data_IF_080114157222
#
_entry.id   IF_080114157222
#
_cell.length_a   1.000
_cell.length_b   1.000
_cell.length_c   1.000
_cell.angle_alpha   90.00
_cell.angle_beta   90.00
_cell.angle_gamma   90.00
#
_symmetry.space_group_name_H-M   'P 1'
#
loop_
_entity.id
_entity.type
_entity.pdbx_description
1 polymer ?
#
# COMPACT_ATOMS: atom_id res chain seq x y z
N UNK A 1 -55.42 -61.86 -29.69
CA UNK A 1 -53.78 -61.47 -29.71
C UNK A 1 -53.71 -60.06 -28.51
N UNK A 2 -52.97 -60.65 -27.71
CA UNK A 2 -52.34 -59.75 -26.92
C UNK A 2 -52.43 -58.54 -25.91
N UNK A 3 -51.99 -58.38 -24.93
CA UNK A 3 -51.72 -57.42 -24.02
C UNK A 3 -52.57 -56.75 -23.07
N UNK A 4 -52.56 -56.68 -21.76
CA UNK A 4 -51.51 -56.81 -20.42
C UNK A 4 -52.14 -56.31 -19.13
N UNK A 5 -51.66 -56.82 -18.36
CA UNK A 5 -52.21 -56.62 -17.10
C UNK A 5 -52.02 -55.39 -16.78
N UNK A 6 -52.32 -54.72 -15.38
CA UNK A 6 -52.04 -53.79 -14.26
C UNK A 6 -50.79 -53.18 -14.16
N UNK A 7 -50.62 -51.52 -13.79
CA UNK A 7 -49.65 -51.14 -12.19
C UNK A 7 -50.11 -49.57 -12.39
N UNK A 8 -50.35 -49.35 -10.96
CA UNK A 8 -50.46 -48.13 -9.89
C UNK A 8 -49.82 -46.83 -10.42
N UNK A 9 -50.92 -46.17 -10.04
CA UNK A 9 -50.59 -44.50 -9.74
C UNK A 9 -49.21 -43.97 -8.55
N UNK A 10 -48.74 -42.88 -9.27
CA UNK A 10 -47.75 -42.66 -8.46
C UNK A 10 -47.85 -40.78 -8.95
N UNK A 11 -48.07 -39.97 -7.94
CA UNK A 11 -48.41 -38.50 -7.94
C UNK A 11 -46.59 -38.34 -7.97
N UNK A 12 -45.78 -37.82 -8.95
CA UNK A 12 -44.91 -37.18 -9.23
C UNK A 12 -45.17 -35.65 -8.04
N UNK A 13 -44.43 -35.69 -7.07
CA UNK A 13 -44.14 -34.52 -6.25
C UNK A 13 -42.92 -33.92 -6.77
N UNK A 14 -43.32 -32.40 -7.10
CA UNK A 14 -41.65 -32.15 -7.41
C UNK A 14 -41.57 -30.96 -6.56
N UNK A 15 -40.30 -31.58 -5.42
CA UNK A 15 -39.51 -31.12 -4.50
C UNK A 15 -38.58 -29.59 -5.01
N UNK A 16 -39.04 -28.81 -5.26
CA UNK A 16 -38.31 -27.50 -4.81
C UNK A 16 -37.06 -27.20 -4.13
N UNK A 17 -35.95 -28.11 -4.51
CA UNK A 17 -34.88 -27.54 -2.95
C UNK A 17 -34.59 -25.97 -3.25
N UNK A 18 -35.10 -25.19 -2.66
CA UNK A 18 -34.60 -23.82 -2.39
C UNK A 18 -33.06 -23.95 -1.93
N UNK A 19 -32.04 -23.80 -2.46
CA UNK A 19 -30.25 -23.74 -2.17
C UNK A 19 -30.38 -22.50 -1.70
N UNK A 20 -30.49 -22.12 -0.45
CA UNK A 20 -29.93 -21.50 0.44
C UNK A 20 -28.93 -21.29 0.45
N UNK A 21 -27.76 -20.00 -0.19
CA UNK A 21 -26.60 -20.32 -0.47
C UNK A 21 -25.58 -19.85 1.05
N UNK A 22 -25.33 -20.37 2.02
CA UNK A 22 -24.77 -20.22 3.35
C UNK A 22 -23.62 -19.46 2.95
N UNK A 23 -23.81 -17.69 2.64
CA UNK A 23 -22.47 -17.11 3.16
C UNK A 23 -21.25 -17.46 4.01
N UNK A 24 -20.81 -18.18 3.88
CA UNK A 24 -19.45 -18.48 4.74
C UNK A 24 -18.81 -19.38 4.27
N UNK A 25 -18.06 -18.92 3.18
CA UNK A 25 -16.68 -19.51 2.68
C UNK A 25 -15.32 -19.33 3.75
N UNK A 26 -15.33 -20.27 4.49
CA UNK A 26 -13.47 -19.72 5.02
C UNK A 26 -12.50 -20.10 4.51
N UNK A 27 -11.80 -18.64 4.33
CA UNK A 27 -11.18 -18.14 3.10
C UNK A 27 -9.94 -19.32 3.68
N UNK A 28 -9.48 -20.47 2.55
CA UNK A 28 -8.84 -21.55 2.57
C UNK A 28 -7.21 -20.83 2.86
N UNK A 29 -6.53 -21.61 3.70
CA UNK A 29 -5.55 -21.16 4.05
C UNK A 29 -4.66 -21.63 2.89
N UNK A 30 -3.45 -20.47 2.22
CA UNK A 30 -2.85 -21.17 1.07
C UNK A 30 -1.74 -21.72 1.89
N UNK A 31 -1.23 -22.80 0.71
CA UNK A 31 -0.31 -24.24 1.16
C UNK A 31 1.15 -23.19 0.59
N UNK A 32 2.44 -23.68 1.10
CA UNK A 32 3.82 -23.12 0.66
C UNK A 32 3.83 -23.60 -1.12
N UNK A 33 3.98 -22.00 -1.54
CA UNK A 33 4.20 -22.08 -3.16
C UNK A 33 2.81 -21.88 -3.77
N UNK A 34 1.50 -21.69 -3.10
CA UNK A 34 0.44 -21.55 -4.05
C UNK A 34 -0.14 -19.76 -3.57
N UNK A 35 -0.78 -19.09 -4.32
CA UNK A 35 -1.02 -17.85 -4.75
C UNK A 35 -2.68 -17.89 -5.47
N UNK A 36 -3.32 -17.06 -5.55
CA UNK A 36 -4.09 -16.49 -6.18
C UNK A 36 -3.87 -15.71 -6.71
N UNK A 37 -4.58 -15.06 -8.27
CA UNK A 37 -4.67 -14.04 -9.13
C UNK A 37 -5.80 -13.71 -10.33
N UNK A 38 -6.35 -12.76 -9.92
CA UNK A 38 -7.74 -12.08 -10.56
C UNK A 38 -7.51 -10.77 -10.79
N UNK A 39 -6.60 -10.67 -11.94
CA UNK A 39 -6.66 -8.40 -12.38
C UNK A 39 -7.67 -7.89 -12.72
N UNK A 40 -8.96 -9.07 -13.34
CA UNK A 40 -10.09 -8.50 -13.83
C UNK A 40 -10.34 -7.86 -12.60
N UNK A 41 -10.84 -7.91 -11.70
CA UNK A 41 -11.32 -7.38 -10.50
C UNK A 41 -11.14 -5.74 -10.48
N UNK A 42 -9.87 -5.34 -10.79
CA UNK A 42 -9.55 -4.00 -11.11
C UNK A 42 -9.00 -3.89 -11.94
N UNK A 43 -9.15 -3.71 -13.52
CA UNK A 43 -8.26 -3.40 -14.72
C UNK A 43 -7.38 -2.10 -14.81
N UNK A 44 -7.61 -1.46 -14.20
CA UNK A 44 -6.55 -0.13 -13.68
C UNK A 44 -6.63 0.28 -12.45
N UNK A 45 -5.45 1.71 -12.35
CA UNK A 45 -5.14 2.02 -11.23
C UNK A 45 -3.53 1.91 -10.23
N UNK A 46 -3.35 2.38 -9.39
CA UNK A 46 -2.46 2.43 -8.46
C UNK A 46 -2.00 0.82 -7.76
N UNK A 47 -0.94 1.20 -7.65
CA UNK A 47 -0.48 -0.70 -7.30
C UNK A 47 0.20 -0.51 -6.19
N UNK A 48 -0.49 -1.28 -4.60
CA UNK A 48 -0.01 -1.56 -3.64
C UNK A 48 0.47 -2.35 -3.25
N UNK A 49 1.89 -3.34 -3.04
CA UNK A 49 1.99 -4.47 -2.53
C UNK A 49 2.10 -4.62 -0.91
N UNK A 50 1.40 -5.62 -0.04
CA UNK A 50 1.59 -6.09 1.43
C UNK A 50 2.45 -6.96 1.44
N UNK A 51 3.20 -7.06 2.30
CA UNK A 51 3.90 -8.49 2.76
C UNK A 51 3.63 -8.59 4.45
N UNK A 52 3.12 -9.26 5.13
CA UNK A 52 2.94 -9.50 6.32
C UNK A 52 4.20 -10.94 6.65
N UNK A 53 4.93 -10.30 7.49
CA UNK A 53 6.16 -11.80 7.92
C UNK A 53 5.74 -12.66 8.97
N UNK A 54 4.47 -12.03 9.80
CA UNK A 54 3.94 -13.06 10.73
C UNK A 54 3.30 -14.55 9.80
N UNK A 55 2.46 -13.62 9.10
CA UNK A 55 1.48 -14.59 8.40
C UNK A 55 2.24 -15.42 7.04
N UNK A 56 3.70 -15.11 7.13
CA UNK A 56 4.41 -15.53 5.20
C UNK A 56 3.62 -15.08 4.13
N UNK A 57 2.72 -13.87 4.17
CA UNK A 57 1.66 -13.45 2.97
C UNK A 57 2.36 -12.40 2.36
N UNK A 58 2.09 -12.23 1.19
CA UNK A 58 1.71 -10.95 0.08
C UNK A 58 0.40 -11.11 -0.42
N UNK A 59 -0.16 -9.74 -0.34
CA UNK A 59 -1.30 -9.25 -1.15
C UNK A 59 -1.36 -8.49 -2.20
N UNK A 60 -2.01 -8.13 -3.21
CA UNK A 60 -1.80 -7.40 -4.30
C UNK A 60 -2.73 -6.72 -4.36
N UNK A 61 -2.77 -5.51 -4.27
CA UNK A 61 -3.97 -4.47 -4.68
C UNK A 61 -3.95 -3.28 -5.70
N UNK A 62 -4.85 -3.57 -6.54
CA UNK A 62 -5.09 -2.80 -7.46
C UNK A 62 -5.98 -1.40 -7.44
N UNK A 63 -5.91 -0.12 -7.08
CA UNK A 63 -7.23 0.69 -7.16
C UNK A 63 -7.78 0.33 -5.37
N UNK A 64 -7.08 -0.23 -4.88
CA UNK A 64 -7.71 -0.33 -3.43
C UNK A 64 -7.93 -1.87 -3.22
N UNK A 65 -8.52 -2.78 -4.50
CA UNK A 65 -8.89 -3.62 -4.79
C UNK A 65 -7.81 -4.78 -4.54
N UNK A 66 -8.23 -6.08 -3.99
CA UNK A 66 -7.45 -7.51 -3.79
C UNK A 66 -7.10 -7.95 -5.08
N UNK A 67 -6.44 -8.26 -5.97
CA UNK A 67 -6.42 -8.40 -7.36
C UNK A 67 -5.57 -10.15 -7.23
N UNK A 68 -4.88 -10.18 -6.19
CA UNK A 68 -4.33 -11.41 -5.77
C UNK A 68 -3.18 -11.71 -3.98
N UNK A 69 -2.75 -12.92 -4.21
CA UNK A 69 -2.54 -12.78 -2.88
C UNK A 69 -1.48 -14.46 -3.03
N UNK A 70 -0.39 -14.72 -2.11
CA UNK A 70 0.57 -15.51 -2.55
C UNK A 70 1.16 -15.67 -0.83
N UNK A 71 1.68 -16.86 -0.57
CA UNK A 71 2.60 -17.00 0.28
C UNK A 71 4.21 -16.44 -0.16
N UNK A 72 4.53 -16.60 0.90
CA UNK A 72 5.87 -15.91 0.62
C UNK A 72 7.02 -16.75 1.70
N UNK A 73 8.46 -16.70 1.13
CA UNK A 73 9.58 -16.85 1.94
C UNK A 73 10.18 -16.08 2.48
N UNK A 74 10.39 -15.34 3.37
CA UNK A 74 11.00 -13.85 4.19
C UNK A 74 12.42 -14.05 4.42
N UNK A 75 12.85 -13.08 5.14
CA UNK A 75 14.45 -13.39 5.87
C UNK A 75 14.68 -14.06 7.17
N UNK A 76 15.43 -15.15 7.02
CA UNK A 76 15.85 -15.89 8.47
C UNK A 76 16.20 -15.33 9.28
N UNK A 77 15.80 -15.63 11.28
CA UNK A 77 16.95 -15.19 12.06
C UNK A 77 18.41 -14.48 12.06
N UNK A 78 18.39 -13.82 12.14
CA UNK A 78 19.82 -13.21 12.13
C UNK A 78 19.96 -12.61 10.08
N UNK A 79 19.14 -12.54 9.66
CA UNK A 79 18.84 -12.57 8.16
C UNK A 79 17.17 -11.85 8.08
N UNK A 80 16.86 -11.03 9.43
CA UNK A 80 15.35 -10.46 8.43
C UNK A 80 15.45 -9.71 7.73
N UNK A 81 13.73 -9.68 7.10
CA UNK A 81 13.60 -8.84 6.06
C UNK A 81 12.93 -7.62 6.88
N UNK A 82 13.13 -6.63 6.28
CA UNK A 82 13.19 -5.37 6.68
C UNK A 82 11.30 -4.73 6.92
N UNK A 83 11.04 -4.44 8.02
CA UNK A 83 9.23 -3.61 7.71
C UNK A 83 10.28 -2.30 7.57
N UNK A 84 8.93 -1.31 7.14
CA UNK A 84 8.46 -0.34 6.70
C UNK A 84 8.14 -0.27 5.07
N UNK A 85 8.21 0.80 4.60
CA UNK A 85 7.34 1.44 3.50
C UNK A 85 8.22 1.52 2.11
N UNK A 86 8.53 0.81 1.24
CA UNK A 86 9.25 0.41 0.40
C UNK A 86 8.61 1.23 -0.89
N UNK A 87 9.84 1.37 -2.17
CA UNK A 87 9.31 1.57 -3.42
C UNK A 87 10.57 1.21 -4.44
N UNK A 88 9.65 0.30 -5.32
CA UNK A 88 10.54 -0.28 -6.08
C UNK A 88 11.58 0.84 -7.02
N UNK A 89 13.11 -0.17 -6.53
CA UNK A 89 13.67 0.60 -7.01
C UNK A 89 14.69 0.04 -8.49
N UNK A 90 14.13 -1.25 -8.81
CA UNK A 90 15.06 -1.64 -9.98
C UNK A 90 14.37 -2.47 -9.80
N UNK A 91 14.17 -3.32 -11.28
CA UNK A 91 14.26 -4.38 -12.04
C UNK A 91 14.56 -5.08 -12.89
N UNK A 92 14.46 -6.53 -12.84
CA UNK A 92 15.23 -7.14 -13.71
C UNK A 92 14.36 -8.35 -13.83
N UNK A 93 14.33 -9.44 -15.33
CA UNK A 93 13.41 -10.36 -15.59
C UNK A 93 14.34 -11.74 -14.92
N UNK A 94 15.76 -11.05 -15.31
CA UNK A 94 16.90 -12.30 -14.86
C UNK A 94 18.06 -11.41 -14.52
N UNK A 95 18.16 -11.71 -13.06
CA UNK A 95 19.38 -10.83 -12.22
C UNK A 95 20.23 -12.11 -11.43
N UNK A 96 21.02 -11.91 -10.94
CA UNK A 96 21.96 -12.73 -10.61
C UNK A 96 22.53 -11.94 -9.21
N UNK A 97 22.84 -12.67 -8.32
CA UNK A 97 23.05 -11.57 -7.20
C UNK A 97 24.60 -11.67 -6.66
N UNK A 98 25.12 -10.18 -6.92
CA UNK A 98 26.46 -10.17 -6.53
C UNK A 98 27.21 -10.70 -5.07
N UNK A 99 26.14 -10.71 -4.33
CA UNK A 99 26.28 -10.85 -2.96
C UNK A 99 26.50 -12.51 -2.68
N UNK A 100 25.78 -12.77 -3.25
CA UNK A 100 25.15 -14.58 -2.90
C UNK A 100 25.78 -15.08 -3.72
N UNK A 101 27.21 -15.10 -4.64
CA UNK A 101 28.08 -15.54 -5.77
C UNK A 101 26.72 -16.35 -6.57
N UNK A 102 26.03 -15.17 -7.20
CA UNK A 102 25.29 -15.41 -8.72
C UNK A 102 24.38 -16.18 -8.54
N UNK A 103 23.65 -16.66 -7.14
CA UNK A 103 22.46 -16.75 -7.45
C UNK A 103 21.38 -15.73 -8.38
N UNK A 104 20.56 -16.91 -8.99
CA UNK A 104 19.21 -16.71 -9.61
C UNK A 104 18.47 -16.14 -8.98
N UNK A 105 18.30 -14.93 -9.61
CA UNK A 105 16.70 -14.57 -8.67
C UNK A 105 16.05 -13.43 -10.11
N UNK A 106 15.30 -14.49 -10.43
CA UNK A 106 14.22 -14.29 -11.42
C UNK A 106 13.28 -13.12 -10.83
N UNK A 107 12.96 -12.60 -12.30
CA UNK A 107 11.80 -11.25 -11.89
C UNK A 107 12.36 -10.41 -10.70
N UNK A 108 13.30 -10.26 -10.59
CA UNK A 108 14.07 -9.28 -9.44
C UNK A 108 13.28 -7.88 -9.18
N UNK A 109 12.83 -7.46 -8.05
CA UNK A 109 12.45 -6.44 -7.85
C UNK A 109 12.92 -5.87 -6.76
N UNK A 110 13.69 -4.62 -6.99
CA UNK A 110 14.70 -3.95 -5.36
C UNK A 110 13.79 -3.05 -4.57
N UNK A 111 13.83 -3.41 -3.66
CA UNK A 111 13.40 -2.47 -2.41
C UNK A 111 14.43 -1.79 -1.70
N UNK A 112 15.78 -2.33 -1.99
CA UNK A 112 16.88 -1.14 -1.37
C UNK A 112 18.34 -1.21 -2.20
N UNK A 113 19.27 -0.21 -1.49
CA UNK A 113 20.46 -0.59 -2.35
C UNK A 113 21.64 -1.79 -1.70
N UNK A 114 20.96 -1.66 -0.26
CA UNK A 114 21.81 -2.83 0.88
C UNK A 114 21.39 -4.85 0.13
N UNK A 115 20.32 -4.59 -0.79
CA UNK A 115 20.09 -5.86 -1.63
C UNK A 115 18.98 -6.55 -1.42
N UNK A 116 17.60 -5.89 -0.14
CA UNK A 116 16.98 -6.49 0.17
C UNK A 116 15.63 -6.29 -1.45
N UNK A 117 15.40 -7.12 -1.90
CA UNK A 117 14.35 -7.53 -3.38
C UNK A 117 13.49 -8.61 -2.65
N UNK A 118 12.77 -8.32 -4.14
CA UNK A 118 11.05 -9.64 -4.44
C UNK A 118 11.43 -10.36 -5.05
N UNK A 119 12.01 -11.66 -5.07
CA UNK A 119 12.33 -12.31 -6.81
C UNK A 119 11.48 -14.02 -6.38
N UNK A 120 11.82 -14.56 -7.43
CA UNK A 120 10.95 -15.91 -7.77
C UNK A 120 12.31 -16.98 -6.73
N UNK A 121 11.85 -17.67 -6.11
CA UNK A 121 12.78 -18.53 -5.24
C UNK A 121 11.99 -19.90 -4.38
N UNK A 122 13.11 -20.39 -4.03
CA UNK A 122 12.35 -21.56 -2.81
C UNK A 122 11.26 -21.53 -1.83
N UNK A 123 10.03 -21.82 -1.24
CA UNK A 123 9.50 -21.22 -0.30
C UNK A 123 9.14 -22.40 0.55
N UNK A 124 9.95 -23.10 1.55
CA UNK A 124 9.82 -23.96 2.26
C UNK A 124 8.73 -24.01 3.07
N UNK A 125 7.72 -22.76 3.15
CA UNK A 125 6.67 -22.70 4.34
C UNK A 125 7.10 -21.62 5.52
N UNK A 126 8.35 -21.68 5.61
CA UNK A 126 9.02 -20.69 6.77
C UNK A 126 10.06 -19.65 6.63
N UNK A 127 10.25 -18.67 6.87
CA UNK A 127 10.87 -17.49 6.66
C UNK A 127 12.93 -18.30 6.83
N UNK A 128 13.27 -17.91 5.35
CA UNK A 128 14.55 -18.75 5.12
C UNK A 128 15.07 -18.41 3.96
N UNK A 129 15.32 -17.13 3.51
CA UNK A 129 16.02 -16.25 2.82
C UNK A 129 17.14 -15.21 3.58
N UNK A 130 18.08 -14.38 3.02
CA UNK A 130 19.20 -14.20 3.51
C UNK A 130 18.29 -12.67 3.64
N UNK A 131 17.15 -12.04 3.71
CA UNK A 131 16.67 -11.04 3.61
C UNK A 131 15.79 -10.65 2.67
N UNK A 132 15.43 -10.92 1.40
CA UNK A 132 14.78 -10.73 0.00
C UNK A 132 13.24 -11.59 0.57
N UNK A 133 12.48 -11.64 0.14
CA UNK A 133 10.83 -11.97 -0.03
C UNK A 133 11.10 -12.74 -1.35
N UNK A 134 10.75 -14.39 -0.69
CA UNK A 134 10.81 -15.02 -2.28
C UNK A 134 9.46 -15.80 -2.52
N UNK A 135 9.00 -15.35 -3.80
CA UNK A 135 7.26 -15.78 -4.14
C UNK A 135 7.76 -16.75 -5.10
N UNK A 136 6.34 -17.44 -5.42
CA UNK A 136 6.39 -18.56 -6.80
C UNK A 136 6.69 -17.81 -8.09
N UNK A 137 7.23 -18.68 -8.65
CA UNK A 137 7.69 -18.35 -10.12
C UNK A 137 6.60 -17.76 -11.08
N UNK A 138 5.70 -18.43 -10.76
CA UNK A 138 4.43 -17.86 -12.06
C UNK A 138 3.32 -16.27 -11.06
N UNK A 139 3.48 -16.27 -10.05
CA UNK A 139 2.99 -14.82 -9.00
C UNK A 139 4.23 -14.29 -9.61
N UNK A 140 5.54 -14.65 -9.23
CA UNK A 140 6.73 -13.23 -9.30
C UNK A 140 6.70 -13.00 -10.85
N UNK A 141 6.27 -13.39 -12.02
CA UNK A 141 6.12 -12.89 -13.44
C UNK A 141 4.96 -12.41 -13.23
N UNK A 142 3.86 -12.42 -12.78
CA UNK A 142 2.33 -11.79 -12.66
C UNK A 142 2.48 -10.46 -12.12
N UNK A 143 2.82 -10.18 -10.88
CA UNK A 143 3.92 -9.72 -10.37
C UNK A 143 4.29 -8.75 -10.66
N UNK A 144 5.50 -8.83 -11.94
CA UNK A 144 6.20 -8.10 -12.54
C UNK A 144 5.82 -7.51 -13.32
N UNK A 145 4.98 -7.98 -14.33
CA UNK A 145 3.98 -7.17 -15.26
C UNK A 145 3.33 -6.36 -14.83
N UNK A 146 2.60 -6.53 -13.47
CA UNK A 146 1.92 -5.95 -12.77
C UNK A 146 2.52 -4.68 -12.66
N UNK A 147 4.14 -4.31 -11.50
CA UNK A 147 4.48 -3.06 -11.42
C UNK A 147 5.46 -2.51 -12.27
N UNK A 148 5.69 -1.78 -11.48
CA UNK A 148 6.89 -0.47 -11.88
C UNK A 148 7.72 -0.16 -11.10
N UNK A 149 9.21 0.60 -11.73
CA UNK A 149 9.65 1.00 -11.07
C UNK A 149 8.97 2.28 -10.08
N UNK A 150 9.23 2.55 -9.08
CA UNK A 150 8.47 3.65 -8.25
C UNK A 150 6.71 2.92 -7.51
N UNK A 151 6.29 1.83 -7.89
CA UNK A 151 5.34 1.17 -6.85
C UNK A 151 5.53 0.68 -5.63
N UNK A 152 4.82 0.34 -5.05
CA UNK A 152 4.90 0.48 -3.44
C UNK A 152 4.52 -0.97 -2.92
N UNK A 153 5.96 -1.29 -2.30
CA UNK A 153 5.46 -2.34 -1.43
C UNK A 153 5.43 -2.02 0.37
N UNK A 154 4.84 -2.42 1.18
CA UNK A 154 4.44 -2.46 2.30
C UNK A 154 4.64 -3.74 3.05
N UNK A 155 6.16 -3.32 3.96
CA UNK A 155 6.22 -4.90 4.48
C UNK A 155 5.79 -4.50 6.55
N UNK A 156 5.22 -5.58 6.77
CA UNK A 156 4.71 -5.04 7.87
C UNK A 156 4.75 -6.64 8.79
N UNK A 157 4.75 -6.70 10.31
CA UNK A 157 4.63 -7.79 10.90
C UNK A 157 3.63 -8.78 10.37
N UNK A 158 2.62 -8.33 11.15
CA UNK A 158 0.84 -8.34 10.75
C UNK A 158 0.10 -7.95 9.53
N UNK A 159 -0.61 -8.53 8.46
CA UNK A 159 -1.60 -8.85 8.15
C UNK A 159 -2.22 -7.62 8.36
N UNK A 160 -2.80 -6.31 6.97
CA UNK A 160 -3.09 -5.21 7.14
C UNK A 160 -4.07 -5.08 5.78
N UNK A 161 -5.43 -4.99 5.99
CA UNK A 161 -6.06 -5.07 4.91
C UNK A 161 -6.25 -3.17 4.04
N UNK A 162 -6.04 -2.85 3.43
CA UNK A 162 -6.60 -1.48 3.44
C UNK A 162 -7.84 -1.15 3.37
N UNK A 163 -8.48 -0.36 3.84
CA UNK A 163 -9.86 0.19 3.40
C UNK A 163 -9.84 1.70 2.69
N UNK A 164 -10.48 1.30 1.98
CA UNK A 164 -11.37 2.23 0.84
C UNK A 164 -12.06 3.83 1.62
N UNK A 165 -11.68 4.80 1.49
CA UNK A 165 -12.22 6.22 1.77
C UNK A 165 -13.76 5.92 1.53
N UNK A 166 -14.84 5.96 2.11
CA UNK A 166 -15.92 6.07 1.34
C UNK A 166 -16.76 7.53 0.57
N UNK A 167 -15.80 8.66 0.72
CA UNK A 167 -15.83 9.68 0.29
C UNK A 167 -14.47 10.13 -0.34
N UNK A 168 -14.02 10.98 -1.35
CA UNK A 168 -13.12 11.03 -1.75
C UNK A 168 -12.93 12.68 -1.48
N UNK A 169 -11.54 12.82 -1.14
CA UNK A 169 -11.36 13.65 -0.27
C UNK A 169 -9.76 14.59 -0.93
N UNK A 170 -9.49 15.68 -0.88
CA UNK A 170 -8.57 16.25 -0.50
C UNK A 170 -8.15 15.95 0.83
N UNK A 171 -7.48 14.94 1.16
CA UNK A 171 -6.72 14.85 2.65
C UNK A 171 -5.86 15.87 3.32
N UNK A 172 -4.91 17.03 2.43
CA UNK A 172 -4.41 17.90 2.81
C UNK A 172 -5.03 19.34 2.25
N UNK A 173 -6.09 19.54 1.47
CA UNK A 173 -6.22 20.94 0.60
C UNK A 173 -7.86 21.04 1.17
N UNK A 174 -8.64 20.05 1.60
CA UNK A 174 -10.24 20.57 1.97
C UNK A 174 -10.39 20.72 3.55
N UNK A 175 -9.19 20.86 4.44
CA UNK A 175 -9.20 21.10 5.51
C UNK A 175 -9.83 21.82 5.96
N UNK A 176 -11.16 21.68 6.72
CA UNK A 176 -11.92 22.66 7.12
C UNK A 176 -11.50 23.13 8.01
N UNK A 177 -11.71 24.68 8.02
CA UNK A 177 -11.24 25.29 9.16
C UNK A 177 -12.19 25.42 10.19
N UNK A 178 -12.00 24.49 11.47
CA UNK A 178 -12.90 24.09 12.26
C UNK A 178 -13.10 25.73 13.43
N UNK A 179 -14.13 26.24 13.43
CA UNK A 179 -14.30 27.47 13.98
C UNK A 179 -13.02 27.78 15.55
N UNK A 180 -11.92 28.28 14.87
CA UNK A 180 -10.84 28.55 15.51
C UNK A 180 -9.52 28.24 14.87
N UNK A 181 -9.14 28.90 13.70
CA UNK A 181 -8.36 29.02 12.99
C UNK A 181 -6.89 28.70 14.38
N UNK A 182 -6.59 27.85 14.20
CA UNK A 182 -4.96 27.00 14.84
C UNK A 182 -3.89 27.98 14.50
N UNK A 183 -3.08 28.73 14.76
CA UNK A 183 -1.93 29.15 14.41
C UNK A 183 -0.74 27.82 13.77
N UNK A 184 -0.71 28.30 12.53
CA UNK A 184 -0.07 27.39 12.13
C UNK A 184 1.81 27.65 12.95
N UNK A 185 2.28 26.45 13.46
CA UNK A 185 3.61 26.62 13.99
C UNK A 185 4.65 27.62 13.25
N UNK A 186 5.58 28.40 13.50
CA UNK A 186 6.37 28.84 12.79
C UNK A 186 7.70 27.93 12.97
N UNK A 187 7.92 27.72 11.27
CA UNK A 187 8.71 26.59 10.48
C UNK A 187 9.03 27.32 8.97
N UNK A 188 10.16 26.84 8.63
CA UNK A 188 10.54 27.28 7.59
C UNK A 188 9.79 26.57 6.34
N UNK A 189 9.47 26.72 5.02
CA UNK A 189 8.53 26.64 4.27
C UNK A 189 9.45 26.44 3.20
N UNK A 190 9.82 25.67 2.16
CA UNK A 190 10.66 24.90 1.84
C UNK A 190 9.78 24.31 0.43
N UNK A 191 10.02 24.70 -0.29
CA UNK A 191 9.67 24.23 -2.16
C UNK A 191 10.61 24.29 -3.32
N UNK A 192 11.16 23.25 -3.54
CA UNK A 192 12.06 22.93 -4.84
C UNK A 192 11.79 22.15 -5.66
N UNK A 193 10.56 22.02 -6.31
CA UNK A 193 10.69 21.30 -7.47
C UNK A 193 11.34 20.56 -8.39
N UNK A 194 11.72 21.53 -8.93
CA UNK A 194 13.13 21.40 -9.68
C UNK A 194 14.54 20.58 -9.00
N UNK A 195 14.49 20.25 -8.21
CA UNK A 195 15.34 19.37 -7.51
C UNK A 195 15.23 17.56 -8.06
N UNK A 196 13.91 17.13 -8.37
CA UNK A 196 13.80 15.98 -8.87
C UNK A 196 12.05 16.25 -9.72
N UNK A 197 12.49 16.87 -11.07
CA UNK A 197 11.38 17.27 -12.01
C UNK A 197 10.28 16.23 -12.25
N UNK A 198 10.87 14.90 -11.94
CA UNK A 198 9.93 13.49 -12.88
C UNK A 198 9.80 12.66 -11.35
N UNK A 199 8.88 11.72 -11.75
CA UNK A 199 8.81 10.29 -10.53
C UNK A 199 7.75 10.43 -9.80
N UNK A 200 7.53 9.08 -8.96
CA UNK A 200 6.44 9.36 -7.86
C UNK A 200 6.85 9.86 -6.70
N UNK A 201 5.53 10.47 -6.36
CA UNK A 201 5.11 11.83 -4.99
C UNK A 201 4.99 10.71 -4.01
N UNK A 202 5.85 10.71 -2.85
CA UNK A 202 5.47 10.34 -1.65
C UNK A 202 5.66 11.53 -0.76
N UNK A 203 4.69 11.54 0.67
CA UNK A 203 4.41 12.63 1.35
C UNK A 203 5.11 12.08 2.88
N UNK A 204 5.47 12.61 3.32
CA UNK A 204 5.39 12.02 4.98
C UNK A 204 4.48 13.41 6.08
N UNK A 205 3.63 12.89 6.88
CA UNK A 205 3.19 14.04 7.81
C UNK A 205 3.59 13.34 8.79
N UNK A 206 4.57 14.30 10.16
CA UNK A 206 4.93 13.49 11.51
C UNK A 206 4.41 14.85 11.84
N UNK A 207 3.42 13.89 13.16
CA UNK A 207 2.83 14.60 14.09
C UNK A 207 3.54 15.09 14.87
N UNK A 208 4.65 14.32 15.47
CA UNK A 208 5.76 15.07 16.41
C UNK A 208 5.89 15.75 15.73
N UNK A 209 6.91 16.52 14.56
CA UNK A 209 7.03 17.56 13.97
C UNK A 209 6.54 18.44 13.52
N UNK A 210 4.94 18.69 13.61
CA UNK A 210 3.70 19.11 12.71
C UNK A 210 4.16 19.62 11.88
N UNK A 211 4.51 18.69 10.83
CA UNK A 211 5.28 18.95 9.27
C UNK A 211 5.00 18.26 8.68
N UNK A 212 4.83 18.43 7.08
CA UNK A 212 4.40 17.48 5.64
C UNK A 212 5.82 18.18 5.54
N UNK A 213 5.96 16.68 5.08
CA UNK A 213 6.98 16.91 3.67
C UNK A 213 7.02 16.11 2.68
N UNK A 214 7.27 16.57 1.40
CA UNK A 214 7.38 16.69 0.50
C UNK A 214 8.87 15.66 -1.04
N UNK A 215 8.36 14.37 -1.14
CA UNK A 215 9.42 13.87 -1.72
C UNK A 215 9.13 13.57 -3.42
N UNK A 216 10.02 13.36 -4.20
CA UNK A 216 9.78 13.31 -5.74
C UNK A 216 11.02 12.58 -6.13
N UNK A 217 10.78 10.92 -6.21
CA UNK A 217 11.69 10.22 -6.73
C UNK A 217 12.67 10.09 -5.27
N UNK A 218 12.03 10.05 -4.29
CA UNK A 218 13.28 10.18 -2.88
C UNK A 218 13.87 11.44 -2.62
N UNK A 219 13.72 12.51 -3.48
CA UNK A 219 14.56 13.59 -2.93
C UNK A 219 13.33 14.67 -2.34
N UNK A 220 13.42 15.42 -1.25
CA UNK A 220 12.78 16.26 -0.61
C UNK A 220 12.60 17.16 -1.49
N UNK A 221 11.37 17.80 -2.16
CA UNK A 221 11.21 18.80 -3.08
C UNK A 221 10.11 20.13 -2.02
N UNK A 222 10.01 19.25 -1.25
CA UNK A 222 8.73 20.07 -0.45
C UNK A 222 8.95 19.85 1.36
N UNK A 223 8.59 20.94 2.07
CA UNK A 223 8.38 21.21 3.36
C UNK A 223 7.61 22.22 3.88
N UNK A 224 6.30 21.97 5.03
CA UNK A 224 5.76 22.98 5.51
C UNK A 224 5.60 22.65 7.18
N UNK A 225 5.47 23.74 7.64
CA UNK A 225 4.47 23.33 9.15
C UNK A 225 2.98 23.26 8.52
N UNK A 226 2.49 22.70 9.79
CA UNK A 226 1.01 22.10 9.18
C UNK A 226 0.34 22.46 11.09
N UNK A 227 -0.78 23.03 10.97
CA UNK A 227 -1.04 22.98 12.67
C UNK A 227 -2.10 21.68 12.44
N UNK A 228 -2.33 21.20 13.50
CA UNK A 228 -2.95 19.71 14.25
C UNK A 228 -3.69 19.77 15.46
N UNK A 229 -4.69 18.84 15.35
CA UNK A 229 -5.32 18.42 16.34
C UNK A 229 -5.43 17.22 16.76
N UNK A 230 -4.38 17.11 17.28
CA UNK A 230 -3.40 15.67 18.19
C UNK A 230 -5.23 15.02 18.93
N UNK A 231 -5.00 13.35 18.86
CA UNK A 231 -5.70 13.30 19.80
C UNK A 231 -4.73 11.65 19.91
N UNK A 232 -5.65 11.00 20.68
CA UNK A 232 -4.75 9.38 20.98
C UNK A 232 -5.42 8.38 19.90
N UNK A 233 -6.20 8.97 19.28
CA UNK A 233 -6.36 8.07 18.27
C UNK A 233 -6.48 8.63 16.58
N UNK A 234 -5.02 9.27 16.73
CA UNK A 234 -4.55 9.67 15.61
C UNK A 234 -4.18 8.76 14.27
N UNK A 235 -4.74 8.91 13.32
CA UNK A 235 -4.71 7.92 12.20
C UNK A 235 -3.20 6.88 11.72
N UNK A 236 -2.75 6.79 11.91
CA UNK A 236 -1.15 6.35 11.26
C UNK A 236 -1.37 5.28 10.33
N UNK A 237 -0.59 5.27 9.71
CA UNK A 237 0.02 4.29 8.25
C UNK A 237 -0.38 4.91 6.79
N UNK A 238 -0.57 4.37 6.11
CA UNK A 238 -0.16 4.52 4.41
C UNK A 238 -1.84 5.10 3.95
N UNK A 239 -1.76 6.46 3.39
CA UNK A 239 -2.38 6.49 2.51
C UNK A 239 -2.38 6.73 1.26
N UNK A 240 -2.81 5.98 0.15
CA UNK A 240 -2.86 5.83 -1.08
C UNK A 240 -4.13 6.87 -2.13
N UNK A 241 -3.30 7.78 -2.64
CA UNK A 241 -4.69 8.20 -3.44
C UNK A 241 -5.13 7.50 -4.81
N UNK A 242 -6.04 6.86 -5.29
CA UNK A 242 -6.58 6.26 -6.10
C UNK A 242 -6.92 6.93 -7.33
N UNK A 243 -7.29 5.68 -8.38
CA UNK A 243 -8.08 6.75 -9.49
C UNK A 243 -9.70 6.71 -9.04
N UNK A 244 -10.12 7.36 -9.85
CA UNK A 244 -11.47 7.80 -9.50
C UNK A 244 -11.56 9.49 -9.13
N UNK A 245 -12.71 9.85 -9.89
CA UNK A 245 -12.81 11.45 -9.66
C UNK A 245 -14.40 11.38 -9.66
N UNK A 246 -14.86 11.08 -8.08
CA UNK A 246 -16.29 11.01 -7.62
C UNK A 246 -16.96 12.06 -8.04
N UNK A 247 -15.91 13.32 -7.43
CA UNK A 247 -16.67 14.43 -6.53
C UNK A 247 -15.90 15.48 -7.46
N UNK A 248 -15.89 16.90 -7.73
CA UNK A 248 -15.29 17.76 -7.50
C UNK A 248 -15.56 18.79 -6.03
N UNK A 249 -14.14 19.18 -5.30
CA UNK A 249 -14.80 20.37 -4.33
C UNK A 249 -15.66 21.57 -4.68
N UNK A 250 -16.93 21.64 -3.69
CA UNK A 250 -17.73 22.86 -4.29
C UNK A 250 -17.01 24.07 -4.40
N UNK A 251 -15.72 24.21 -2.99
CA UNK A 251 -15.05 25.06 -3.25
C UNK A 251 -13.62 25.91 -4.18
N UNK A 252 -13.88 24.55 -4.39
CA UNK A 252 -12.17 25.04 -5.66
C UNK A 252 -12.74 24.45 -6.88
N UNK A 253 -13.31 23.89 -7.50
CA UNK A 253 -14.31 22.95 -8.59
C UNK A 253 -13.20 22.46 -9.15
N UNK A 254 -11.93 21.33 -8.43
CA UNK A 254 -11.44 20.74 -8.67
C UNK A 254 -11.79 19.66 -8.43
N UNK A 255 -11.20 18.23 -9.47
CA UNK A 255 -11.31 16.51 -8.90
C UNK A 255 -10.62 16.47 -7.57
N UNK A 256 -11.59 15.71 -6.95
CA UNK A 256 -11.31 14.74 -5.38
C UNK A 256 -11.23 13.34 -6.39
N UNK A 257 -10.11 13.08 -5.05
CA UNK A 257 -9.56 11.30 -5.59
C UNK A 257 -9.93 10.32 -4.96
N UNK A 258 -10.23 9.37 -4.35
CA UNK A 258 -10.42 8.66 -3.17
C UNK A 258 -9.03 8.31 -2.91
N UNK A 259 -9.49 7.65 -1.46
CA UNK A 259 -8.16 7.50 -0.98
C UNK A 259 -7.97 6.01 0.13
N UNK A 260 -6.85 5.21 -0.25
CA UNK A 260 -7.42 3.86 0.22
C UNK A 260 -6.35 4.28 1.87
N UNK A 261 -6.36 3.35 3.20
CA UNK A 261 -5.69 4.04 4.42
C UNK A 261 -5.54 2.20 4.30
N UNK A 262 -3.95 1.88 4.62
CA UNK A 262 -3.05 0.97 5.26
C UNK A 262 -2.83 0.85 6.61
N UNK A 263 -3.43 0.94 7.97
CA UNK A 263 -2.78 0.75 9.45
C UNK A 263 -1.46 -0.05 9.29
N UNK A 264 -0.68 1.13 10.17
CA UNK A 264 0.40 0.20 10.42
C UNK A 264 0.02 0.23 11.97
N UNK A 265 0.87 -0.77 12.59
CA UNK A 265 0.45 -0.85 13.87
C UNK A 265 -0.83 -0.88 14.60
N UNK A 266 -1.76 -1.36 14.05
CA UNK A 266 -3.13 -2.00 15.04
C UNK A 266 -4.23 -0.93 14.96
N UNK A 267 -3.73 0.66 13.96
CA UNK A 267 -4.52 1.31 13.83
C UNK A 267 -5.81 1.04 13.49
N UNK A 268 -7.13 1.65 13.77
CA UNK A 268 -8.16 1.66 12.91
C UNK A 268 -8.03 2.31 11.74
N UNK A 269 -8.31 1.65 10.23
CA UNK A 269 -8.66 2.79 8.99
C UNK A 269 -10.07 3.20 9.28
N UNK A 270 -11.11 2.48 9.75
CA UNK A 270 -12.66 3.24 9.92
C UNK A 270 -12.37 4.77 9.68
N UNK A 271 -13.05 5.07 8.59
CA UNK A 271 -12.75 7.00 8.50
C UNK A 271 -11.77 7.83 8.71
N UNK A 272 -10.56 6.68 8.91
CA UNK A 272 -9.41 7.04 8.93
C UNK A 272 -8.79 8.57 7.99
N UNK A 273 -9.00 8.27 6.63
CA UNK A 273 -9.07 9.65 5.87
C UNK A 273 -9.94 10.94 6.43
N UNK A 274 -11.30 10.90 6.43
CA UNK A 274 -11.88 11.64 6.90
C UNK A 274 -11.22 12.23 8.40
N UNK A 275 -10.84 11.27 9.59
CA UNK A 275 -10.30 12.12 10.76
C UNK A 275 -8.76 12.94 10.32
N UNK A 276 -7.93 12.33 9.60
CA UNK A 276 -7.34 13.25 9.27
C UNK A 276 -7.35 14.33 8.86
N UNK A 277 -7.73 14.05 7.79
CA UNK A 277 -8.36 15.63 6.81
C UNK A 277 -8.71 16.62 7.54
N UNK A 278 -9.97 15.82 9.00
CA UNK A 278 -10.39 17.30 9.73
C UNK A 278 -9.33 17.64 11.05
N UNK A 279 -8.64 17.04 11.53
CA UNK A 279 -7.39 17.03 12.03
C UNK A 279 -6.15 17.88 11.70
N UNK A 280 -5.87 17.94 10.55
CA UNK A 280 -4.55 18.59 9.73
C UNK A 280 -4.97 20.29 8.92
N UNK A 281 -4.62 21.38 8.84
CA UNK A 281 -4.58 22.61 8.55
C UNK A 281 -3.56 22.81 7.96
N UNK A 282 -3.26 23.02 6.53
CA UNK A 282 -2.24 23.47 6.05
C UNK A 282 -1.79 24.61 5.51
N UNK A 283 -1.16 25.29 5.02
CA UNK A 283 -1.02 26.77 4.45
C UNK A 283 -1.44 26.81 2.99
N UNK A 284 -2.18 27.27 2.76
CA UNK A 284 -3.33 27.64 1.63
C UNK A 284 -1.92 27.36 0.29
N UNK A 285 -1.28 28.22 0.61
CA UNK A 285 -0.37 28.22 -0.19
C UNK A 285 0.64 27.32 -1.18
N UNK A 286 1.34 26.75 0.40
CA UNK A 286 2.22 25.65 0.58
C UNK A 286 0.48 24.07 -0.13
N UNK A 287 -0.89 24.52 0.14
CA UNK A 287 -1.23 23.73 -0.72
C UNK A 287 -1.50 23.31 -1.93
N UNK A 288 -1.68 24.99 -2.43
CA UNK A 288 -1.26 24.84 -3.70
C UNK A 288 -0.68 24.33 -4.61
N UNK A 289 1.07 24.40 -4.07
CA UNK A 289 2.11 24.28 -4.71
C UNK A 289 2.26 22.21 -4.59
N UNK A 290 1.44 21.84 -3.31
CA UNK A 290 1.32 20.29 -3.55
C UNK A 290 0.57 19.57 -4.55
N UNK A 291 -0.80 20.40 -4.89
CA UNK A 291 -1.67 20.49 -5.63
C UNK A 291 -0.92 20.03 -6.70
N UNK A 292 0.02 20.78 -7.09
CA UNK A 292 0.61 20.64 -8.73
C UNK A 292 1.58 19.14 -8.78
N UNK A 293 1.56 18.55 -7.78
CA UNK A 293 3.00 17.71 -8.01
C UNK A 293 1.84 16.00 -7.34
N UNK A 294 0.84 15.82 -6.70
CA UNK A 294 -0.06 14.69 -6.38
C UNK A 294 -0.51 14.43 -7.65
N UNK A 295 -0.86 13.05 -7.93
CA UNK A 295 -1.50 12.11 -8.75
C UNK A 295 -1.81 10.86 -8.24
N UNK A 296 -2.83 10.31 -8.69
CA UNK A 296 -3.00 8.70 -8.89
C UNK A 296 -1.82 7.93 -8.14
N UNK A 297 -1.47 7.08 -6.70
CA UNK A 297 -0.29 6.50 -6.98
C UNK A 297 0.03 7.31 -5.75
N UNK A 298 -0.04 8.52 -5.34
CA UNK A 298 0.33 9.71 -4.37
C UNK A 298 0.36 8.83 -3.32
N UNK A 299 1.39 8.98 -2.58
CA UNK A 299 1.27 8.24 -0.85
C UNK A 299 1.73 9.41 -0.07
N UNK A 300 0.82 9.14 0.97
CA UNK A 300 0.64 9.85 2.21
C UNK A 300 0.83 9.06 3.51
N UNK A 301 2.08 8.91 3.82
CA UNK A 301 2.84 8.34 5.14
C UNK A 301 2.59 9.08 6.47
N UNK A 302 1.41 8.69 7.49
CA UNK A 302 0.99 9.44 8.62
C UNK A 302 1.88 8.88 9.87
N UNK A 303 2.48 9.41 10.75
CA UNK A 303 3.08 8.85 11.77
C UNK A 303 2.57 9.83 13.13
N UNK A 304 3.47 9.00 14.19
CA UNK A 304 3.88 10.03 16.05
C UNK A 304 4.95 10.46 15.73
N UNK A 305 5.90 9.08 14.60
CA UNK A 305 7.29 9.65 14.93
C UNK A 305 8.06 10.79 14.52
N UNK A 306 8.93 11.37 14.87
CA UNK A 306 9.84 12.82 14.14
C UNK A 306 10.42 11.90 12.80
N UNK A 307 10.44 13.06 12.14
CA UNK A 307 11.36 12.75 11.01
C UNK A 307 13.15 12.94 11.04
N UNK A 308 13.48 12.68 12.22
CA UNK A 308 14.63 13.06 13.00
C UNK A 308 15.65 12.22 11.92
N UNK A 309 17.05 12.37 11.93
CA UNK A 309 18.16 11.56 11.40
C UNK A 309 18.23 10.23 11.28
N UNK A 310 17.60 10.07 12.94
CA UNK A 310 17.44 8.89 13.41
C UNK A 310 16.64 7.90 13.39
N UNK A 311 15.71 8.87 13.46
CA UNK A 311 13.92 7.76 12.50
C UNK A 311 14.31 7.43 10.96
N UNK A 312 14.66 8.36 10.01
CA UNK A 312 14.96 7.86 8.86
C UNK A 312 15.67 7.00 8.52
N UNK A 313 16.67 6.34 9.94
CA UNK A 313 17.62 5.40 9.33
C UNK A 313 17.26 4.23 10.12
N UNK A 314 16.93 4.09 11.30
CA UNK A 314 16.74 3.26 12.88
C UNK A 314 15.55 3.48 13.80
N UNK A 315 14.28 3.77 13.19
CA UNK A 315 13.24 3.35 13.79
C UNK A 315 12.19 2.30 13.22
N UNK A 316 10.98 2.11 14.14
CA UNK A 316 10.05 1.26 13.82
C UNK A 316 9.40 1.53 12.64
N UNK A 317 9.67 2.83 11.58
CA UNK A 317 9.40 3.27 10.51
C UNK A 317 10.61 3.84 9.53
N UNK A 318 10.83 2.98 8.97
CA UNK A 318 11.92 3.50 8.17
C UNK A 318 11.65 3.99 6.73
N UNK A 319 12.08 5.58 6.75
CA UNK A 319 11.68 6.00 5.34
C UNK A 319 13.14 5.98 4.91
N UNK A 320 13.01 5.26 3.64
CA UNK A 320 14.31 5.03 3.08
C UNK A 320 14.72 6.21 2.32
N UNK A 321 15.33 6.42 2.41
CA UNK A 321 16.16 8.21 1.47
C UNK A 321 17.30 6.76 0.53
N UNK A 322 16.54 7.66 -0.85
CA UNK A 322 17.49 6.90 -2.01
C UNK A 322 18.91 7.17 -1.83
N UNK A 323 19.53 6.19 -0.88
CA UNK A 323 21.42 6.51 -1.29
C UNK A 323 21.53 6.53 -3.11
N UNK A 324 22.41 7.05 -3.01
CA UNK A 324 23.07 7.12 -4.07
C UNK A 324 23.69 5.88 -4.80
N UNK A 325 23.46 5.29 -6.16
CA UNK A 325 24.08 3.99 -6.34
C UNK A 325 25.20 4.64 -6.43
N UNK A 326 25.99 3.39 -5.20
CA UNK A 326 27.55 3.35 -5.32
C UNK A 326 27.79 2.90 -6.96
N UNK A 327 28.52 3.58 -7.57
CA UNK A 327 29.05 3.03 -8.82
C UNK A 327 29.73 1.92 -8.92
#
# INVERSE_FOLDING_TARGET
MLAKPFFLSFLAGAALLSATSTLSAAQETLQPGQFEWQPERAPKGPILMVVSLDDQMAYVYRNGVQIGRSTVSTGRAGKETPTGVFTILQRKKKHESNIYKGAKMPYMQRLTWTGIAMHAGKLPGHPASAGCIRLPYDFSELLYGTTRNGSTVVISEKASTPAISKKPASILLDSRSVVGVRPVPKGRVVWEPNKSPEGPVNMLLSYADKTVYVFRNGVQIGQSPVALTLSDDMPQGIFLMLEGVENKSSTTGQPLHPWSMLALHGGSPVNAVDRLRNSIEMPKDFGQLVRTVIAPGTILLATNDASTEATRSKGPLNVLVPEEKKK
#
